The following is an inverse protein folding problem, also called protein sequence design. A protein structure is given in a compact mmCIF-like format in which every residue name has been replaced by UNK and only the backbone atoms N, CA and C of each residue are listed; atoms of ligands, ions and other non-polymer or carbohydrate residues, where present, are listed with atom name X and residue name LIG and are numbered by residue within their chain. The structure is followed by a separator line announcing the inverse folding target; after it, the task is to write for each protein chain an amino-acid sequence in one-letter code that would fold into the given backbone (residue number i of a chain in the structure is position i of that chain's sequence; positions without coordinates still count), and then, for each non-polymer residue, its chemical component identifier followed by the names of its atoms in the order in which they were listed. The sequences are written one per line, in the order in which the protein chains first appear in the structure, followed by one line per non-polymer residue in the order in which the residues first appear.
data_IF_109726582549
#
_entry.id   IF_109726582549
#
_cell.length_a   1.000
_cell.length_b   1.000
_cell.length_c   1.000
_cell.angle_alpha   90.00
_cell.angle_beta   90.00
_cell.angle_gamma   90.00
#
_symmetry.space_group_name_H-M   'P 1'
#
loop_
_entity.id
_entity.type
_entity.pdbx_description
1 polymer ?
#
# COMPACT_ATOMS: atom_id res chain seq x y z
N UNK A 1 10.31 -5.28 -5.06
CA UNK A 1 11.14 -4.00 -4.53
C UNK A 1 11.39 -3.38 -5.45
N UNK A 2 11.77 -3.20 -7.05
CA UNK A 2 11.63 -2.10 -7.79
C UNK A 2 10.44 -0.62 -7.04
N UNK A 3 9.46 -1.26 -7.25
CA UNK A 3 8.83 0.03 -6.65
C UNK A 3 8.66 0.59 -5.24
N UNK A 4 9.22 -0.23 -4.51
CA UNK A 4 10.12 0.72 -3.09
C UNK A 4 10.72 1.17 -3.32
N UNK A 5 12.26 1.02 -4.35
CA UNK A 5 13.23 1.68 -4.32
C UNK A 5 12.65 3.08 -5.31
N UNK A 6 11.72 3.09 -6.35
CA UNK A 6 11.45 4.22 -6.94
C UNK A 6 10.72 5.15 -5.99
N UNK A 7 10.35 4.55 -4.95
CA UNK A 7 9.06 5.32 -3.96
C UNK A 7 10.37 6.05 -3.34
N UNK A 8 11.78 5.66 -2.57
CA UNK A 8 12.65 6.27 -2.26
C UNK A 8 13.39 7.31 -3.19
N UNK A 9 13.51 7.18 -4.20
CA UNK A 9 13.75 8.34 -4.89
C UNK A 9 13.05 9.02 -5.56
N UNK A 10 11.88 9.42 -4.99
CA UNK A 10 11.13 10.56 -5.06
C UNK A 10 10.85 10.94 -3.84
N UNK A 11 11.59 10.51 -2.63
CA UNK A 11 11.72 11.08 -1.16
C UNK A 11 10.42 10.67 -0.56
N UNK A 12 9.97 9.24 -0.47
CA UNK A 12 9.16 8.74 0.50
C UNK A 12 10.27 7.11 0.56
N UNK A 13 10.52 7.38 1.39
CA UNK A 13 11.36 6.22 1.69
C UNK A 13 10.67 5.28 2.97
N UNK A 14 10.64 3.78 2.81
CA UNK A 14 10.28 2.82 3.95
C UNK A 14 11.74 2.48 5.04
N UNK A 15 11.44 3.24 5.97
CA UNK A 15 12.73 3.46 6.71
C UNK A 15 12.63 2.07 7.72
N UNK A 16 11.11 1.49 8.12
CA UNK A 16 11.43 0.53 9.23
C UNK A 16 9.82 -0.38 9.02
N UNK A 17 10.13 -1.53 9.02
CA UNK A 17 9.02 -2.41 9.09
C UNK A 17 8.95 -3.85 9.65
N UNK A 18 8.24 -3.80 10.41
CA UNK A 18 7.72 -5.56 11.12
C UNK A 18 6.58 -6.46 10.77
N UNK A 19 6.45 -6.97 11.76
CA UNK A 19 4.73 -7.56 11.31
C UNK A 19 3.58 -7.11 11.73
N UNK A 20 4.12 -5.57 12.63
CA UNK A 20 2.93 -4.88 13.22
C UNK A 20 2.63 -3.01 13.14
N UNK A 21 3.86 -3.23 12.81
CA UNK A 21 4.63 -1.79 12.25
C UNK A 21 5.03 -1.16 11.08
N UNK A 22 4.80 -0.08 10.80
CA UNK A 22 5.69 0.04 9.09
C UNK A 22 5.91 2.02 9.54
N UNK A 23 6.62 2.07 9.28
CA UNK A 23 7.11 3.57 9.58
C UNK A 23 7.78 3.91 7.76
N UNK A 24 7.17 4.96 7.40
CA UNK A 24 7.70 6.13 6.56
C UNK A 24 8.65 7.45 6.62
N UNK A 25 9.42 7.76 5.71
CA UNK A 25 10.10 9.03 5.39
C UNK A 25 9.34 9.61 4.49
N UNK A 26 8.69 10.69 4.96
CA UNK A 26 8.03 11.41 3.78
C UNK A 26 9.58 12.71 2.85
N UNK A 27 8.89 13.33 2.36
CA UNK A 27 10.14 14.48 1.67
C UNK A 27 10.44 15.57 2.27
N UNK A 28 9.41 16.10 3.21
CA UNK A 28 9.66 16.79 4.58
C UNK A 28 10.41 15.86 5.53
N UNK A 29 11.72 15.11 5.28
CA UNK A 29 12.32 14.21 6.40
C UNK A 29 11.20 14.02 8.07
N UNK A 30 9.87 14.18 7.48
CA UNK A 30 8.98 13.72 9.06
C UNK A 30 8.57 11.87 8.70
N UNK A 31 8.73 11.78 10.02
CA UNK A 31 8.22 10.04 10.13
C UNK A 31 6.95 9.94 10.12
N UNK A 32 6.25 8.99 9.49
CA UNK A 32 5.27 8.33 9.67
C UNK A 32 4.88 7.17 10.01
N UNK A 33 4.08 7.34 11.44
CA UNK A 33 4.16 5.57 12.10
C UNK A 33 2.57 5.05 11.49
N UNK A 34 2.78 3.84 11.21
CA UNK A 34 1.42 2.66 10.95
C UNK A 34 1.34 1.76 11.56
N UNK A 35 0.32 1.79 12.72
CA UNK A 35 0.28 -0.24 12.79
C UNK A 35 -0.38 -0.90 11.62
N UNK A 36 -0.11 -1.79 11.53
CA UNK A 36 -0.30 -3.20 10.63
C UNK A 36 -1.34 -3.73 11.53
N UNK A 37 -2.94 -3.64 11.40
CA UNK A 37 -3.71 -4.39 11.22
C UNK A 37 -4.20 -5.89 10.94
N UNK A 38 -3.96 -5.56 9.07
CA UNK A 38 -4.14 -7.25 9.04
C UNK A 38 -2.92 -7.15 7.98
N UNK A 39 -2.12 -8.58 7.27
CA UNK A 39 -2.06 -8.29 6.10
C UNK A 39 -2.70 -9.89 5.25
N UNK A 40 -3.13 -9.57 3.81
CA UNK A 40 -3.56 -10.15 3.15
C UNK A 40 -2.61 -10.45 2.08
N UNK A 41 -2.08 -11.70 2.27
CA UNK A 41 -0.29 -12.00 1.25
C UNK A 41 -1.03 -12.27 -0.19
N UNK A 42 -0.15 -12.16 -0.94
CA UNK A 42 -0.15 -12.47 -2.24
C UNK A 42 -0.52 -14.18 -2.60
N UNK A 43 -1.54 -14.17 -3.15
CA UNK A 43 -1.38 -15.75 -3.63
C UNK A 43 -2.07 -15.75 -4.95
N UNK A 44 -1.60 -17.03 -5.93
CA UNK A 44 -1.62 -17.10 -7.30
C UNK A 44 -2.99 -17.04 -7.04
N UNK A 45 -4.06 -17.52 -6.86
CA UNK A 45 -5.65 -18.29 -7.12
C UNK A 45 -6.14 -16.41 -6.65
N UNK A 46 -5.59 -15.68 -6.06
CA UNK A 46 -6.37 -14.25 -5.90
C UNK A 46 -5.76 -13.22 -6.95
N UNK A 47 -4.31 -13.34 -7.06
CA UNK A 47 -3.40 -12.69 -7.86
C UNK A 47 -3.40 -11.21 -7.36
N UNK A 48 -3.61 -11.05 -5.70
CA UNK A 48 -3.95 -9.45 -5.07
C UNK A 48 -2.90 -9.87 -4.08
N UNK A 49 -2.84 -8.41 -3.58
CA UNK A 49 -2.57 -8.74 -1.92
C UNK A 49 -3.44 -7.31 -1.12
N UNK A 50 -3.85 -7.44 -0.10
CA UNK A 50 -4.04 -6.55 0.41
C UNK A 50 -3.50 -6.10 2.08
N UNK A 51 -3.60 -4.96 2.56
CA UNK A 51 -3.16 -4.58 3.87
C UNK A 51 -4.00 -3.52 4.60
N UNK A 52 -4.15 -3.99 5.92
CA UNK A 52 -5.23 -2.81 6.47
C UNK A 52 -4.05 -1.82 7.18
N UNK A 53 -4.25 -0.68 7.57
CA UNK A 53 -3.01 -0.12 8.20
C UNK A 53 -3.74 0.92 9.04
N UNK A 54 -3.27 1.38 10.69
CA UNK A 54 -4.00 2.52 10.83
C UNK A 54 -3.20 4.01 11.11
N UNK A 55 -3.17 4.56 10.74
CA UNK A 55 -2.05 6.19 10.99
C UNK A 55 -1.52 6.10 12.55
N UNK A 56 -0.57 6.05 12.81
CA UNK A 56 -0.74 6.61 14.22
C UNK A 56 -1.12 7.76 14.71
N UNK A 57 -0.91 8.68 13.87
CA UNK A 57 -1.27 10.58 14.12
C UNK A 57 -2.50 10.95 13.92
N UNK A 58 -2.99 10.39 13.11
CA UNK A 58 -4.99 10.52 12.64
C UNK A 58 -5.81 9.71 13.46
N UNK A 59 -5.37 8.65 14.04
CA UNK A 59 -6.23 7.44 13.75
C UNK A 59 -6.72 6.85 12.27
N UNK A 60 -6.71 7.06 11.86
CA UNK A 60 -6.89 6.94 10.32
C UNK A 60 -6.93 5.70 10.08
N UNK A 61 -7.85 4.38 9.59
CA UNK A 61 -7.99 3.09 8.87
C UNK A 61 -8.06 3.01 7.63
N UNK A 62 -7.26 2.52 7.06
CA UNK A 62 -7.02 2.42 5.47
C UNK A 62 -6.83 1.29 5.34
N UNK A 63 -7.43 0.68 4.33
CA UNK A 63 -7.33 -0.41 3.15
C UNK A 63 -6.60 -0.39 2.07
N UNK A 64 -5.70 -0.78 2.16
CA UNK A 64 -4.80 -0.66 0.66
C UNK A 64 -4.82 -2.52 0.13
N UNK A 65 -5.13 -2.47 -1.33
CA UNK A 65 -5.23 -3.57 -2.37
C UNK A 65 -4.25 -2.97 -3.16
N UNK A 66 -3.72 -4.26 -3.67
CA UNK A 66 -2.88 -4.21 -4.76
C UNK A 66 -2.87 -5.43 -5.39
N UNK A 67 -3.11 -5.78 -6.96
CA UNK A 67 -3.37 -6.93 -7.86
C UNK A 67 -3.35 -6.86 -9.19
N UNK A 68 -3.23 -8.09 -9.95
CA UNK A 68 -3.50 -7.85 -11.24
C UNK A 68 -5.02 -7.25 -11.90
N UNK A 69 -4.86 -6.38 -13.04
CA UNK A 69 -6.26 -5.82 -13.45
C UNK A 69 -6.84 -6.29 -13.83
N UNK A 70 -6.92 -7.31 -14.56
CA UNK A 70 -8.06 -8.64 -14.68
C UNK A 70 -8.68 -8.63 -13.09
N UNK A 71 -8.54 -8.49 -12.07
CA UNK A 71 -9.01 -8.98 -10.52
C UNK A 71 -9.46 -7.63 -10.25
N UNK A 72 -8.68 -6.88 -10.37
CA UNK A 72 -8.96 -4.97 -9.92
C UNK A 72 -10.39 -4.59 -10.36
N UNK A 73 -10.32 -4.55 -11.66
CA UNK A 73 -11.22 -4.33 -12.50
C UNK A 73 -12.99 -4.35 -11.68
N UNK A 74 -12.87 -5.64 -11.11
CA UNK A 74 -14.37 -6.09 -10.74
C UNK A 74 -14.33 -5.39 -9.20
N UNK A 75 -13.82 -4.83 -8.50
CA UNK A 75 -13.22 -4.45 -7.10
C UNK A 75 -13.15 -3.13 -7.22
N UNK A 76 -12.72 -2.21 -8.04
CA UNK A 76 -13.13 -0.66 -7.86
C UNK A 76 -14.66 -0.39 -8.93
N UNK A 77 -14.71 0.87 -8.22
CA UNK A 77 -15.59 1.33 -8.80
C UNK A 77 -15.05 2.16 -10.54
N UNK A 78 -15.78 1.74 -11.42
CA UNK A 78 -15.70 2.36 -12.59
C UNK A 78 -15.34 3.49 -13.24
N UNK A 79 -14.21 3.49 -13.71
CA UNK A 79 -13.20 4.73 -13.65
C UNK A 79 -12.81 4.54 -15.12
N UNK A 80 -12.90 5.57 -15.73
CA UNK A 80 -13.29 5.55 -17.90
C UNK A 80 -11.34 5.50 -18.13
N UNK A 81 -10.44 5.62 -17.34
CA UNK A 81 -9.02 5.27 -17.50
C UNK A 81 -8.72 3.53 -17.56
N UNK A 82 -9.77 2.79 -16.68
CA UNK A 82 -9.57 1.22 -17.63
C UNK A 82 -10.08 0.92 -18.39
N UNK A 83 -10.82 1.50 -19.48
CA UNK A 83 -10.98 0.89 -20.61
C UNK A 83 -9.75 0.87 -21.70
N UNK A 84 -8.52 1.69 -21.16
CA UNK A 84 -7.62 2.37 -22.42
C UNK A 84 -6.50 1.18 -22.10
N UNK A 85 -7.22 -0.28 -22.98
CA UNK A 85 -6.15 -1.20 -23.44
C UNK A 85 -6.53 -1.83 -24.42
#
# INVERSE_FOLDING_TARGET
VALVQWTESVGLTLVGRDQSSMQLRTPGDQILNFTILQLFPFTYESKRMGIIVRDESTGEITFYMKGADVVMAGIVQYNDWLEEE
#
